data_IF_490309991270
#
_entry.id   IF_490309991270
#
_cell.length_a   1.000
_cell.length_b   1.000
_cell.length_c   1.000
_cell.angle_alpha   90.00
_cell.angle_beta   90.00
_cell.angle_gamma   90.00
#
_symmetry.space_group_name_H-M   'P 1'
#
loop_
_entity.id
_entity.type
_entity.pdbx_description
1 polymer ?
#
# COMPACT_ATOMS: atom_id res chain seq x y z
N UNK A 1 0.69 -2.51 14.86
CA UNK A 1 -0.43 -3.52 15.71
C UNK A 1 -0.84 -4.69 13.61
N UNK A 2 -1.03 -5.66 14.91
CA UNK A 2 -1.05 -6.97 13.81
C UNK A 2 -2.78 -7.25 13.45
N UNK A 3 -3.34 -6.79 14.97
CA UNK A 3 -4.98 -6.86 15.19
C UNK A 3 -5.15 -5.43 15.79
N UNK A 4 -5.53 -5.02 15.18
CA UNK A 4 -6.20 -3.65 15.50
C UNK A 4 -7.61 -3.04 14.66
N UNK A 5 -8.04 -2.21 15.74
CA UNK A 5 -9.34 -2.13 16.04
C UNK A 5 -9.40 -0.49 15.20
N UNK A 6 -10.83 -0.06 14.04
CA UNK A 6 -10.52 0.95 13.85
C UNK A 6 -12.04 1.65 13.79
N UNK A 7 -12.43 2.65 14.30
CA UNK A 7 -13.70 3.54 14.15
C UNK A 7 -13.67 4.08 12.98
N UNK A 8 -14.81 4.00 12.47
CA UNK A 8 -15.06 4.73 11.31
C UNK A 8 -16.39 5.80 11.48
N UNK A 9 -16.38 7.03 10.68
CA UNK A 9 -15.25 7.28 9.64
C UNK A 9 -14.10 7.68 10.08
N UNK A 10 -13.12 6.91 9.68
CA UNK A 10 -12.03 7.43 9.89
C UNK A 10 -10.51 7.13 8.93
N UNK A 11 -9.53 7.26 9.11
CA UNK A 11 -7.87 7.14 8.41
C UNK A 11 -7.83 5.61 8.18
N UNK A 12 -7.84 4.97 9.52
CA UNK A 12 -7.64 3.65 9.44
C UNK A 12 -5.29 3.68 10.13
N UNK A 13 -5.51 2.43 9.80
CA UNK A 13 -3.96 1.76 10.00
C UNK A 13 -3.57 1.13 8.89
N UNK A 14 -2.46 1.38 8.36
CA UNK A 14 -1.65 2.84 8.50
C UNK A 14 -2.38 4.02 7.90
N UNK A 15 -2.11 4.96 8.06
CA UNK A 15 -3.24 6.24 7.48
C UNK A 15 -3.25 6.12 6.48
N UNK A 16 -4.78 5.84 5.59
CA UNK A 16 -5.28 6.17 4.43
C UNK A 16 -5.10 4.52 3.43
N UNK A 17 -5.12 3.64 4.11
CA UNK A 17 -4.55 2.40 3.40
C UNK A 17 -5.46 1.85 2.54
N UNK A 18 -6.68 1.95 2.66
CA UNK A 18 -7.90 2.14 1.80
C UNK A 18 -7.32 2.66 0.57
N UNK A 19 -6.78 3.79 0.28
CA UNK A 19 -6.73 4.87 -0.77
C UNK A 19 -5.67 3.70 -1.88
N UNK A 20 -6.22 2.78 -2.56
CA UNK A 20 -5.18 2.13 -3.78
C UNK A 20 -4.62 3.02 -5.17
N UNK A 21 -5.05 4.34 -4.82
CA UNK A 21 -4.38 5.18 -5.57
C UNK A 21 -2.97 5.53 -5.51
N UNK A 22 -2.69 6.03 -4.25
CA UNK A 22 -1.96 6.22 -3.46
C UNK A 22 -0.84 4.97 -3.20
N UNK A 23 -0.98 3.51 -2.56
CA UNK A 23 -0.69 2.58 -2.31
C UNK A 23 -0.20 1.57 -3.21
N UNK A 24 -0.59 1.39 -4.07
CA UNK A 24 -1.00 0.84 -5.28
C UNK A 24 -1.08 -1.24 -5.17
N UNK A 25 -1.65 -1.11 -3.71
CA UNK A 25 -1.87 -2.47 -3.19
C UNK A 25 -3.13 -2.96 -4.44
N UNK A 26 -2.68 -4.47 -4.10
CA UNK A 26 -3.69 -5.25 -4.51
C UNK A 26 -3.78 -5.76 -6.11
N UNK A 27 -4.18 -6.30 -6.93
CA UNK A 27 -4.11 -6.29 -8.55
C UNK A 27 -5.41 -5.99 -9.32
N UNK A 28 -5.42 -5.38 -10.06
CA UNK A 28 -5.97 -4.87 -11.63
C UNK A 28 -6.08 -5.68 -12.75
N UNK A 29 -7.44 -6.24 -12.90
CA UNK A 29 -7.58 -6.70 -14.21
C UNK A 29 -7.96 -5.89 -15.12
N UNK A 30 -6.90 -6.27 -16.22
CA UNK A 30 -6.66 -5.56 -17.39
C UNK A 30 -8.03 -5.90 -18.66
N UNK A 31 -8.35 -5.26 -19.51
CA UNK A 31 -8.85 -5.31 -20.55
C UNK A 31 -9.06 -6.65 -21.21
N UNK A 32 -7.89 -7.27 -21.29
CA UNK A 32 -7.90 -8.94 -22.24
C UNK A 32 -7.95 -10.13 -20.85
N UNK A 33 -8.50 -9.85 -19.90
CA UNK A 33 -8.78 -10.13 -18.55
C UNK A 33 -7.56 -10.68 -17.63
N UNK A 34 -6.49 -10.48 -18.01
CA UNK A 34 -5.46 -10.74 -16.83
C UNK A 34 -5.64 -10.15 -15.90
N UNK A 35 -4.99 -10.95 -14.58
CA UNK A 35 -4.73 -9.88 -13.28
C UNK A 35 -3.20 -9.44 -13.68
N UNK A 36 -3.05 -8.35 -13.09
CA UNK A 36 -1.56 -7.36 -13.06
C UNK A 36 -1.25 -6.91 -11.27
N UNK A 37 -0.24 -7.03 -10.71
CA UNK A 37 -0.03 -5.96 -9.49
C UNK A 37 -0.10 -4.66 -9.76
N UNK A 38 -1.47 -4.11 -9.04
CA UNK A 38 -1.43 -1.96 -9.31
C UNK A 38 -0.29 -1.85 -9.21
N UNK A 39 0.82 -2.31 -8.46
CA UNK A 39 1.87 -1.67 -8.38
C UNK A 39 3.05 -1.74 -9.43
N UNK A 40 2.52 -2.50 -10.38
CA UNK A 40 3.21 -2.86 -11.82
C UNK A 40 3.92 -4.28 -11.79
N UNK A 41 4.36 -4.44 -13.20
CA UNK A 41 4.86 -5.45 -13.52
C UNK A 41 6.40 -5.65 -13.22
N UNK A 42 6.96 -7.01 -13.28
CA UNK A 42 7.88 -7.91 -12.85
C UNK A 42 9.12 -6.84 -12.73
N UNK A 43 9.42 -5.91 -14.05
CA UNK A 43 10.60 -5.20 -14.40
C UNK A 43 10.01 -3.64 -13.44
N UNK A 44 9.00 -3.18 -13.46
CA UNK A 44 9.32 -2.48 -12.69
C UNK A 44 9.64 -2.72 -11.21
N UNK A 45 9.17 -3.24 -10.98
CA UNK A 45 9.67 -4.60 -9.19
C UNK A 45 11.20 -4.50 -8.85
N UNK A 46 11.67 -5.18 -10.36
CA UNK A 46 13.13 -4.93 -10.32
C UNK A 46 13.82 -3.72 -10.32
N UNK A 47 13.23 -2.83 -10.96
CA UNK A 47 14.13 -1.32 -10.60
C UNK A 47 13.54 -0.49 -9.14
N UNK A 48 12.92 -1.24 -8.26
CA UNK A 48 12.32 -0.05 -7.55
C UNK A 48 12.68 -1.80 -6.01
N UNK A 49 13.59 -2.06 -6.00
CA UNK A 49 13.85 -3.23 -5.16
C UNK A 49 15.29 -2.11 -4.28
N UNK A 50 15.31 -1.35 -4.67
CA UNK A 50 16.26 -0.45 -3.41
C UNK A 50 15.75 0.51 -2.88
N UNK A 51 14.73 1.01 -3.85
CA UNK A 51 13.92 1.97 -2.79
C UNK A 51 12.19 2.02 -3.66
N UNK A 52 11.15 1.50 -2.45
CA UNK A 52 10.27 1.48 -3.00
C UNK A 52 8.79 2.24 -2.36
N UNK A 53 8.99 3.97 -3.61
CA UNK A 53 8.35 4.65 -3.16
C UNK A 53 6.99 4.75 -3.14
N UNK A 54 6.51 3.80 -2.97
CA UNK A 54 4.76 3.01 -2.23
C UNK A 54 5.05 2.36 -0.90
N UNK A 55 6.31 2.29 -0.37
CA UNK A 55 6.33 1.69 0.82
C UNK A 55 5.51 2.68 1.85
N UNK A 56 4.76 2.22 2.41
CA UNK A 56 4.39 3.25 4.29
C UNK A 56 5.54 3.65 4.83
N UNK A 57 5.84 4.76 5.36
CA UNK A 57 6.78 5.41 6.26
C UNK A 57 6.22 5.36 7.74
N UNK A 58 7.12 5.53 8.70
CA UNK A 58 6.99 5.23 9.93
C UNK A 58 5.93 6.23 10.45
N UNK A 59 6.14 6.87 9.95
CA UNK A 59 5.13 8.79 10.34
C UNK A 59 3.47 8.02 9.29
N UNK A 60 3.57 7.12 8.30
CA UNK A 60 2.21 6.62 8.15
C UNK A 60 1.91 5.59 9.13
N UNK A 61 2.22 5.40 10.11
CA UNK A 61 1.37 4.29 10.99
C UNK A 61 1.40 5.13 12.22
N UNK A 62 2.40 5.84 13.43
CA UNK A 62 2.97 6.42 13.99
C UNK A 62 4.20 6.14 14.61
N UNK A 63 5.14 7.60 15.04
CA UNK A 63 6.13 7.40 15.96
C UNK A 63 6.21 6.84 17.24
N UNK A 64 6.56 5.44 17.32
CA UNK A 64 6.63 4.60 18.67
C UNK A 64 7.43 5.96 19.89
N UNK A 65 6.29 6.55 21.00
CA UNK A 65 7.26 7.38 22.09
C UNK A 65 7.49 6.39 23.25
N UNK A 66 8.51 6.53 23.87
CA UNK A 66 8.92 5.94 25.38
C UNK A 66 8.61 6.76 26.28
#
# INVERSE_FOLDING_TARGET
>A
WFNNVETRPGLGYPRTYQDQEKWQGGWVRKSNGKLVLRAGGRVKKLLSIFSNPKLPLLQDYYEPWT
#
